data_IF_148078156504
#
_entry.id   IF_148078156504
#
_cell.length_a   1.000
_cell.length_b   1.000
_cell.length_c   1.000
_cell.angle_alpha   90.00
_cell.angle_beta   90.00
_cell.angle_gamma   90.00
#
_symmetry.space_group_name_H-M   'P 1'
#
loop_
_entity.id
_entity.type
_entity.pdbx_description
1 polymer ?
#
# COMPACT_ATOMS: atom_id res chain seq x y z
N UNK A 1 13.91 -2.61 12.08
CA UNK A 1 12.85 -1.75 12.05
C UNK A 1 11.69 -3.05 12.62
N UNK A 2 12.24 -3.71 11.91
CA UNK A 2 10.81 -5.64 11.84
C UNK A 2 11.36 -5.76 13.85
N UNK A 3 12.95 -6.15 14.09
CA UNK A 3 13.23 -6.66 15.13
C UNK A 3 12.83 -5.45 15.79
N UNK A 4 12.48 -3.80 16.25
CA UNK A 4 12.20 -3.13 17.20
C UNK A 4 10.49 -3.95 16.97
N UNK A 5 9.66 -3.90 16.31
CA UNK A 5 8.37 -3.89 16.52
C UNK A 5 8.09 -5.25 16.67
N UNK A 6 8.48 -6.22 16.69
CA UNK A 6 8.60 -7.57 17.08
C UNK A 6 9.02 -7.56 18.59
N UNK A 7 10.26 -7.03 19.15
CA UNK A 7 10.22 -6.48 20.34
C UNK A 7 9.14 -6.20 21.51
N UNK A 8 8.16 -5.11 20.28
CA UNK A 8 7.32 -4.33 21.16
C UNK A 8 5.97 -5.17 20.94
N UNK A 9 5.53 -5.89 19.81
CA UNK A 9 4.75 -6.70 19.40
C UNK A 9 4.66 -7.43 18.06
N UNK A 10 4.92 -8.29 18.47
CA UNK A 10 5.08 -9.65 17.65
C UNK A 10 4.21 -10.11 17.11
N UNK A 11 3.20 -9.62 17.23
CA UNK A 11 1.75 -9.62 16.44
C UNK A 11 1.38 -9.01 15.11
N UNK A 12 1.90 -7.51 15.71
CA UNK A 12 2.14 -6.60 14.15
C UNK A 12 3.44 -7.17 13.79
N UNK A 13 4.05 -7.35 14.13
CA UNK A 13 5.49 -7.71 12.85
C UNK A 13 4.83 -8.39 12.35
N UNK A 14 4.57 -10.00 12.63
CA UNK A 14 3.94 -10.90 11.83
C UNK A 14 3.01 -9.93 11.14
N UNK A 15 1.75 -9.71 11.09
CA UNK A 15 0.64 -9.28 10.64
C UNK A 15 1.86 -8.23 9.71
N UNK A 16 2.47 -6.90 9.35
CA UNK A 16 3.32 -5.94 8.79
C UNK A 16 4.01 -6.76 7.76
N UNK A 17 4.50 -7.92 8.32
CA UNK A 17 5.87 -8.65 7.45
C UNK A 17 5.02 -9.45 6.17
N UNK A 18 3.68 -10.06 6.90
CA UNK A 18 2.81 -10.70 6.19
C UNK A 18 2.02 -9.52 4.60
N UNK A 19 1.68 -8.45 5.05
CA UNK A 19 0.97 -7.90 4.35
C UNK A 19 1.94 -7.05 2.93
N UNK A 20 3.42 -6.87 3.81
CA UNK A 20 4.80 -6.15 2.54
C UNK A 20 4.48 -7.43 1.83
N UNK A 21 4.79 -8.41 2.19
CA UNK A 21 4.69 -9.81 1.14
C UNK A 21 3.81 -10.14 0.02
N UNK A 22 2.43 -9.45 0.69
CA UNK A 22 1.17 -9.88 -0.18
C UNK A 22 1.27 -8.07 -1.10
N UNK A 23 1.97 -7.17 -0.74
CA UNK A 23 2.16 -5.95 -1.46
C UNK A 23 2.99 -5.90 -2.51
N UNK A 24 4.32 -6.87 -1.82
CA UNK A 24 5.25 -7.22 -3.19
C UNK A 24 4.85 -8.39 -4.18
N UNK A 25 4.15 -9.06 -4.07
CA UNK A 25 3.16 -10.55 -4.60
C UNK A 25 2.36 -9.60 -5.79
N UNK A 26 1.67 -8.66 -5.16
CA UNK A 26 0.76 -7.84 -6.10
C UNK A 26 1.46 -7.17 -6.91
N UNK A 27 2.54 -5.82 -6.77
CA UNK A 27 3.34 -5.13 -7.23
C UNK A 27 4.29 -5.94 -8.61
N UNK A 28 4.35 -7.15 -8.57
CA UNK A 28 4.98 -8.52 -9.15
C UNK A 28 4.12 -9.01 -10.28
N UNK A 29 2.46 -8.95 -10.10
CA UNK A 29 1.84 -8.82 -10.95
C UNK A 29 1.61 -8.17 -12.14
N UNK A 30 1.66 -7.21 -11.89
CA UNK A 30 1.53 -5.25 -12.57
C UNK A 30 3.22 -5.93 -13.47
N UNK A 31 4.37 -5.97 -12.90
CA UNK A 31 5.44 -5.77 -13.68
C UNK A 31 4.94 -7.33 -14.58
N UNK A 32 4.62 -8.56 -14.19
CA UNK A 32 4.80 -10.00 -15.15
C UNK A 32 3.46 -9.19 -16.36
N UNK A 33 3.04 -8.88 -16.01
CA UNK A 33 1.97 -8.23 -17.47
C UNK A 33 2.71 -7.06 -18.36
N UNK A 34 3.67 -6.34 -17.85
CA UNK A 34 4.71 -5.62 -18.80
C UNK A 34 5.21 -6.50 -19.14
N UNK A 35 6.21 -7.55 -18.45
CA UNK A 35 6.92 -8.23 -19.00
C UNK A 35 6.55 -9.17 -20.42
N UNK A 36 5.21 -9.54 -20.05
CA UNK A 36 4.32 -10.17 -20.85
C UNK A 36 3.66 -9.53 -22.22
N UNK A 37 4.50 -7.81 -22.26
CA UNK A 37 4.43 -6.97 -23.27
C UNK A 37 3.03 -5.96 -23.23
N UNK A 38 2.61 -6.02 -22.09
CA UNK A 38 1.23 -4.90 -21.74
C UNK A 38 1.65 -3.96 -20.91
N UNK A 39 2.48 -2.97 -21.56
CA UNK A 39 3.17 -1.62 -20.97
C UNK A 39 1.51 -1.02 -19.49
N UNK A 40 2.60 -0.32 -18.56
CA UNK A 40 1.75 0.02 -17.57
C UNK A 40 0.90 0.78 -18.15
N UNK A 41 0.89 1.83 -18.66
CA UNK A 41 -0.07 2.82 -19.09
C UNK A 41 -1.54 2.48 -20.43
N UNK A 42 -0.92 1.15 -20.66
CA UNK A 42 -2.42 -0.22 -21.32
C UNK A 42 -2.67 -1.03 -20.04
N UNK A 43 -1.67 -1.21 -19.30
CA UNK A 43 -2.64 -1.57 -17.45
C UNK A 43 -3.31 -1.06 -17.62
N UNK A 44 -3.66 0.39 -17.16
CA UNK A 44 -4.53 1.38 -16.66
C UNK A 44 -5.21 1.92 -17.93
N UNK A 45 -5.79 1.84 -19.26
CA UNK A 45 -6.28 1.98 -20.18
C UNK A 45 -7.28 2.20 -19.81
N UNK A 46 -8.56 2.81 -20.33
CA UNK A 46 -10.03 2.61 -20.25
C UNK A 46 -9.96 1.06 -21.30
N UNK A 47 -11.02 0.45 -20.43
CA UNK A 47 -11.90 -0.28 -21.32
C UNK A 47 -11.12 -2.09 -20.87
N UNK A 48 -9.22 -1.75 -20.35
CA UNK A 48 -8.87 -2.84 -19.71
C UNK A 48 -9.19 -3.18 -18.53
N UNK A 49 -10.16 -3.79 -18.52
CA UNK A 49 -10.96 -4.30 -17.09
C UNK A 49 -9.55 -5.23 -15.92
N UNK A 50 -8.82 -6.07 -16.94
CA UNK A 50 -7.92 -7.06 -16.35
C UNK A 50 -7.01 -6.25 -15.77
N UNK A 51 -6.12 -5.22 -16.64
CA UNK A 51 -5.01 -4.13 -16.32
C UNK A 51 -5.39 -3.51 -14.89
N UNK A 52 -6.74 -3.03 -15.28
CA UNK A 52 -7.08 -2.23 -13.58
C UNK A 52 -7.18 -2.79 -12.50
N UNK A 53 -8.31 -4.19 -12.80
CA UNK A 53 -8.05 -5.29 -11.52
C UNK A 53 -6.75 -5.57 -11.07
N UNK A 54 -5.48 -5.27 -11.81
CA UNK A 54 -4.64 -5.97 -11.12
C UNK A 54 -3.71 -4.71 -10.78
N UNK A 55 -3.52 -3.44 -11.14
CA UNK A 55 -3.42 -2.37 -10.34
C UNK A 55 -4.14 -1.72 -9.49
N UNK A 56 -5.10 -2.17 -8.86
CA UNK A 56 -6.19 -2.06 -7.97
C UNK A 56 -5.86 -2.86 -7.25
N UNK A 57 -5.59 -4.06 -7.26
CA UNK A 57 -5.19 -5.00 -6.80
C UNK A 57 -4.00 -4.54 -5.34
N UNK A 58 -3.08 -3.88 -6.39
CA UNK A 58 -1.82 -3.83 -5.71
C UNK A 58 -1.91 -2.40 -4.76
N UNK A 59 -3.16 -1.43 -5.31
CA UNK A 59 -3.20 -0.37 -4.18
C UNK A 59 -3.88 -0.79 -3.50
N UNK A 60 -5.16 -1.27 -2.89
CA UNK A 60 -5.62 -2.18 -2.14
C UNK A 60 -4.68 -2.80 -1.08
N UNK A 61 -3.43 -3.89 -1.36
CA UNK A 61 -2.66 -3.81 -0.67
C UNK A 61 -1.84 -3.10 -0.03
N UNK A 62 -1.55 -1.57 -0.57
CA UNK A 62 -1.01 -0.64 0.01
C UNK A 62 -1.54 0.28 0.84
N UNK A 63 -3.24 0.18 0.78
CA UNK A 63 -3.73 0.63 2.06
C UNK A 63 -4.03 -0.07 2.87
N UNK A 64 -4.08 -1.84 2.72
CA UNK A 64 -3.93 -2.42 3.91
C UNK A 64 -2.95 -2.66 5.02
N UNK A 65 -1.80 -2.40 4.13
CA UNK A 65 -0.69 -2.53 4.98
C UNK A 65 -0.29 -0.91 6.13
N UNK A 66 -1.48 0.16 5.20
CA UNK A 66 -0.86 1.59 6.20
C UNK A 66 -1.54 1.37 7.64
N UNK A 67 -2.69 0.48 7.60
CA UNK A 67 -3.25 0.39 9.05
C UNK A 67 -2.07 -0.42 9.57
N UNK A 68 -1.55 -1.14 9.57
CA UNK A 68 -0.21 -2.19 10.04
C UNK A 68 0.32 -1.29 10.49
N UNK A 69 1.03 -0.43 9.40
CA UNK A 69 1.99 0.69 10.43
C UNK A 69 1.78 1.67 11.00
N UNK A 70 0.37 1.96 11.10
CA UNK A 70 0.17 3.11 11.76
C UNK A 70 -0.02 2.30 13.22
N UNK A 71 -0.25 1.13 13.21
CA UNK A 71 -0.47 -0.04 15.12
C UNK A 71 0.98 0.63 15.05
N UNK A 72 2.19 -0.33 14.34
CA UNK A 72 3.49 -0.23 14.37
C UNK A 72 4.09 0.95 15.14
N UNK A 73 3.60 2.22 14.78
CA UNK A 73 4.11 3.01 15.12
C UNK A 73 3.57 3.67 16.66
N UNK A 74 2.36 2.98 16.67
CA UNK A 74 1.85 3.01 18.31
C UNK A 74 2.54 1.87 19.23
N UNK A 75 2.78 0.95 18.53
CA UNK A 75 3.32 -0.06 19.54
C UNK A 75 4.90 0.23 19.70
N UNK A 76 5.20 1.71 19.15
CA UNK A 76 6.41 1.46 19.35
C UNK A 76 7.00 3.37 20.18
N UNK A 77 5.57 3.62 20.45
CA UNK A 77 4.94 4.74 21.07
C UNK A 77 6.05 5.99 20.56
N UNK A 78 5.90 6.18 18.70
CA UNK A 78 6.18 7.04 18.11
C UNK A 78 5.25 8.01 17.83
N UNK A 79 4.02 8.37 18.48
CA UNK A 79 2.94 9.20 18.25
C UNK A 79 3.21 10.41 17.80
N UNK A 80 4.14 10.97 17.69
CA UNK A 80 4.67 12.27 17.63
C UNK A 80 5.13 12.76 16.61
N UNK A 81 4.88 11.53 15.83
CA UNK A 81 5.09 11.63 14.23
C UNK A 81 3.69 12.21 13.51
N UNK A 82 3.29 12.95 12.95
CA UNK A 82 2.47 13.68 12.56
C UNK A 82 2.23 12.73 11.11
N UNK A 83 0.61 11.82 11.27
CA UNK A 83 0.36 11.24 9.79
C UNK A 83 0.15 12.72 9.13
N UNK A 84 0.96 12.70 8.06
CA UNK A 84 0.38 13.27 7.25
C UNK A 84 -0.46 12.88 5.95
N UNK A 85 -1.41 13.46 6.29
CA UNK A 85 -2.85 13.29 5.49
C UNK A 85 -2.14 14.29 3.97
N UNK A 86 -3.07 13.83 3.42
CA UNK A 86 -2.58 14.51 1.90
C UNK A 86 -4.28 15.57 1.78
N UNK A 87 -3.68 16.70 1.84
CA UNK A 87 -4.95 17.65 2.01
C UNK A 87 -5.50 17.89 0.47
N UNK A 88 -5.20 17.39 -0.61
CA UNK A 88 -5.55 16.90 -2.09
C UNK A 88 -6.04 15.88 -1.72
N UNK A 89 -6.39 14.78 -1.05
CA UNK A 89 -6.71 13.43 -0.58
C UNK A 89 -7.95 13.53 0.30
N UNK A 90 -7.67 14.04 1.52
CA UNK A 90 -8.68 14.45 2.74
C UNK A 90 -9.71 15.28 2.08
N UNK A 91 -9.33 16.36 1.26
CA UNK A 91 -10.45 17.16 0.65
C UNK A 91 -10.58 17.49 -0.90
N UNK A 92 -11.06 16.24 -1.13
CA UNK A 92 -11.25 16.24 -3.09
C UNK A 92 -12.09 17.86 -3.99
N UNK A 93 -12.56 18.27 -3.18
CA UNK A 93 -13.38 19.36 -2.75
C UNK A 93 -12.46 20.96 -2.93
N UNK A 94 -11.76 20.96 -2.55
CA UNK A 94 -10.59 21.94 -2.48
C UNK A 94 -10.08 21.77 -3.98
N UNK A 95 -9.53 21.43 -4.46
CA UNK A 95 -8.57 20.70 -5.84
C UNK A 95 -9.07 21.37 -6.72
N UNK A 96 -10.72 21.60 -7.09
CA UNK A 96 -11.67 22.60 -7.89
C UNK A 96 -11.63 23.62 -7.61
N UNK A 97 -11.43 24.51 -6.74
CA UNK A 97 -11.54 25.60 -6.41
C UNK A 97 -10.04 26.83 -6.73
#
# INVERSE_FOLDING_TARGET
VSDMVKAADPAIDKELTGKLDTTVAKMEAIKARALAGEAYDQQIAEGNTEGNATVQAAIDALIDQTKSIERAVGSLKLNQIAFEGSDSLDAPDKVFK
#
